data_IF_913716819355
#
_entry.id   IF_913716819355
#
_cell.length_a   1.000
_cell.length_b   1.000
_cell.length_c   1.000
_cell.angle_alpha   90.00
_cell.angle_beta   90.00
_cell.angle_gamma   90.00
#
_symmetry.space_group_name_H-M   'P 1'
#
loop_
_entity.id
_entity.type
_entity.pdbx_description
1 polymer ?
#
# COMPACT_ATOMS: atom_id res chain seq x y z
N UNK A 1 9.75 -2.56 -15.82
CA UNK A 1 8.49 -2.25 -14.56
C UNK A 1 8.48 -0.17 -14.43
N UNK A 2 9.62 0.12 -14.32
CA UNK A 2 9.85 1.60 -13.88
C UNK A 2 8.33 2.42 -15.15
N UNK A 3 8.48 1.52 -16.14
CA UNK A 3 7.15 2.35 -17.39
C UNK A 3 5.84 1.78 -16.73
N UNK A 4 5.60 0.62 -16.30
CA UNK A 4 4.28 -0.09 -15.93
C UNK A 4 4.11 0.91 -14.46
N UNK A 5 4.65 1.57 -13.65
CA UNK A 5 4.46 1.97 -12.27
C UNK A 5 3.74 3.66 -13.01
N UNK A 6 4.09 4.04 -13.88
CA UNK A 6 4.61 5.20 -14.51
C UNK A 6 3.10 5.59 -14.90
N UNK A 7 2.62 4.13 -15.63
CA UNK A 7 1.46 3.88 -16.52
C UNK A 7 0.38 3.76 -15.50
N UNK A 8 0.70 3.08 -14.61
CA UNK A 8 -0.26 2.68 -13.00
C UNK A 8 -0.64 4.49 -12.91
N UNK A 9 0.15 4.90 -12.44
CA UNK A 9 0.20 6.31 -11.98
C UNK A 9 -0.70 7.20 -12.70
N UNK A 10 -0.63 7.25 -14.17
CA UNK A 10 -1.15 7.86 -15.06
C UNK A 10 -2.77 7.28 -14.71
N UNK A 11 -3.21 6.19 -14.76
CA UNK A 11 -4.36 5.84 -14.61
C UNK A 11 -5.29 5.91 -13.36
N UNK A 12 -4.35 5.81 -12.39
CA UNK A 12 -5.24 6.59 -11.21
C UNK A 12 -5.44 7.88 -10.57
N UNK A 13 -4.61 8.86 -11.44
CA UNK A 13 -4.79 9.97 -11.41
C UNK A 13 -6.24 10.14 -12.09
N UNK A 14 -6.58 9.41 -13.88
CA UNK A 14 -7.09 9.78 -14.80
C UNK A 14 -8.43 8.83 -14.31
N UNK A 15 -8.13 7.72 -13.02
CA UNK A 15 -9.11 7.16 -12.66
C UNK A 15 -9.97 8.59 -11.10
N UNK A 16 -9.59 8.92 -10.36
CA UNK A 16 -9.73 9.93 -9.36
C UNK A 16 -10.33 10.92 -10.29
N UNK A 17 -9.99 11.90 -10.99
CA UNK A 17 -10.30 13.16 -12.05
C UNK A 17 -11.75 12.89 -13.01
N UNK A 18 -12.05 11.68 -12.89
CA UNK A 18 -13.51 11.74 -13.42
C UNK A 18 -14.37 11.97 -12.51
N UNK A 19 -15.23 12.84 -13.92
CA UNK A 19 -16.46 14.03 -13.18
C UNK A 19 -17.70 12.91 -12.56
N UNK A 20 -18.25 11.41 -12.97
CA UNK A 20 -18.57 10.50 -13.09
C UNK A 20 -18.15 10.56 -11.18
N UNK A 21 -17.08 10.27 -10.60
CA UNK A 21 -16.71 9.90 -9.31
C UNK A 21 -17.49 11.25 -8.69
N UNK A 22 -17.65 12.20 -9.08
CA UNK A 22 -18.06 13.15 -7.62
C UNK A 22 -17.37 12.68 -6.61
N UNK A 23 -17.37 13.15 -5.33
CA UNK A 23 -16.77 13.32 -4.39
C UNK A 23 -17.12 11.77 -3.47
N UNK A 24 -17.70 10.90 -4.28
CA UNK A 24 -17.39 9.13 -3.57
C UNK A 24 -15.97 8.75 -3.76
N UNK A 25 -15.95 7.69 -2.78
CA UNK A 25 -14.77 7.16 -2.48
C UNK A 25 -14.35 5.52 -2.67
N UNK A 26 -13.48 5.09 -3.17
CA UNK A 26 -13.17 4.20 -3.73
C UNK A 26 -12.87 3.34 -3.25
N UNK A 27 -14.14 1.76 -3.35
CA UNK A 27 -13.72 0.60 -1.82
C UNK A 27 -13.44 -0.27 -2.53
N UNK A 28 -13.58 -0.47 -4.09
CA UNK A 28 -13.04 -1.91 -4.75
C UNK A 28 -12.35 -1.65 -6.42
N UNK A 29 -11.45 -1.65 -6.58
CA UNK A 29 -10.83 -1.76 -7.88
C UNK A 29 -10.22 -2.72 -8.45
N UNK A 30 -10.57 -2.57 -10.16
CA UNK A 30 -9.73 -3.87 -10.87
C UNK A 30 -8.67 -3.39 -11.48
N UNK A 31 -7.48 -3.96 -11.27
CA UNK A 31 -6.76 -3.87 -12.63
C UNK A 31 -6.32 -5.15 -13.57
N UNK A 32 -6.51 -4.45 -14.82
CA UNK A 32 -6.54 -5.73 -15.51
C UNK A 32 -5.34 -5.53 -17.01
N UNK A 33 -4.80 -6.73 -17.06
CA UNK A 33 -3.72 -5.84 -18.27
C UNK A 33 -3.92 -7.22 -19.74
N UNK A 34 -4.06 -6.71 -21.01
CA UNK A 34 -3.70 -7.42 -22.13
C UNK A 34 -1.98 -7.81 -21.58
N UNK A 35 -1.77 -8.88 -22.52
CA UNK A 35 -0.21 -9.68 -22.36
C UNK A 35 0.04 -9.98 -23.96
N UNK A 36 1.41 -9.46 -23.98
CA UNK A 36 2.25 -9.57 -25.06
C UNK A 36 2.01 -11.06 -25.88
N UNK A 37 1.83 -11.52 -26.52
CA UNK A 37 2.04 -12.90 -26.93
C UNK A 37 0.18 -13.79 -27.00
N UNK A 38 -0.59 -12.94 -26.41
CA UNK A 38 -1.74 -13.28 -26.30
C UNK A 38 -2.09 -13.72 -24.66
N UNK A 39 -3.64 -13.55 -24.09
CA UNK A 39 -4.11 -13.75 -22.91
C UNK A 39 -4.45 -12.41 -22.50
N UNK A 40 -4.82 -12.26 -20.77
CA UNK A 40 -5.05 -11.47 -20.22
C UNK A 40 -5.16 -11.79 -18.34
N UNK A 41 -4.69 -10.86 -17.88
CA UNK A 41 -4.70 -11.00 -16.63
C UNK A 41 -5.80 -9.55 -15.95
N UNK A 42 -5.94 -10.36 -14.38
CA UNK A 42 -7.14 -9.30 -13.49
C UNK A 42 -6.24 -9.71 -12.26
N UNK A 43 -6.68 -8.96 -11.59
CA UNK A 43 -6.95 -8.86 -10.24
C UNK A 43 -7.78 -7.52 -9.31
N UNK A 44 -8.78 -8.14 -8.54
CA UNK A 44 -9.31 -6.97 -8.07
C UNK A 44 -9.05 -6.79 -6.38
N UNK A 45 -8.86 -5.79 -5.89
CA UNK A 45 -8.68 -5.28 -4.79
C UNK A 45 -9.76 -4.17 -3.79
N UNK A 46 -9.97 -5.24 -2.94
CA UNK A 46 -11.29 -4.69 -2.32
C UNK A 46 -10.00 -3.56 -0.62
N UNK A 47 -10.77 -2.29 -1.12
CA UNK A 47 -10.09 -1.85 -0.03
C UNK A 47 -10.21 -1.42 1.33
N UNK A 48 -9.59 -1.87 2.42
CA UNK A 48 -10.14 -1.64 3.46
C UNK A 48 -10.92 -0.77 4.32
N UNK A 49 -10.72 0.68 3.92
CA UNK A 49 -11.25 1.87 4.10
C UNK A 49 -11.33 2.13 2.41
N UNK A 50 -12.73 2.97 2.58
CA UNK A 50 -12.71 3.65 1.29
C UNK A 50 -11.83 5.11 1.37
N UNK A 51 -10.93 5.38 -0.09
CA UNK A 51 -10.20 6.72 0.04
C UNK A 51 -10.21 6.96 -1.66
N UNK A 52 -9.65 8.32 -1.60
CA UNK A 52 -9.20 8.89 -2.88
C UNK A 52 -8.28 9.23 -3.42
N UNK A 53 -7.34 9.14 -2.30
CA UNK A 53 -5.69 9.74 -2.71
C UNK A 53 -5.17 8.75 -3.59
N UNK A 54 -4.38 9.35 -4.27
CA UNK A 54 -3.54 8.95 -5.69
C UNK A 54 -2.54 8.00 -4.74
N UNK A 55 -1.67 8.82 -3.78
CA UNK A 55 -1.05 7.71 -2.77
C UNK A 55 -1.03 6.42 -2.54
N UNK A 56 -2.15 6.35 -1.56
CA UNK A 56 -2.66 5.61 -1.07
C UNK A 56 -3.01 4.40 -2.31
N UNK A 57 -3.96 4.85 -3.54
CA UNK A 57 -3.85 3.67 -4.70
C UNK A 57 -2.65 3.16 -5.04
N UNK A 58 -1.77 3.88 -5.27
CA UNK A 58 -0.17 3.81 -5.71
C UNK A 58 0.36 2.40 -4.49
N UNK A 59 0.48 2.81 -3.66
CA UNK A 59 1.25 1.84 -2.65
C UNK A 59 0.31 0.27 -2.42
N UNK A 60 -1.22 0.34 -2.67
CA UNK A 60 -2.03 -0.39 -2.71
C UNK A 60 -1.57 -1.35 -4.03
N UNK A 61 -1.70 -0.93 -4.72
CA UNK A 61 -1.53 -1.87 -6.41
C UNK A 61 -0.18 -1.63 -7.34
N UNK A 62 0.55 -0.87 -6.91
CA UNK A 62 2.08 -1.33 -6.93
C UNK A 62 2.66 -2.58 -6.87
N UNK A 63 2.58 -3.26 -5.98
CA UNK A 63 2.89 -4.65 -5.53
C UNK A 63 2.57 -5.75 -6.67
N UNK A 64 0.88 -5.27 -7.10
CA UNK A 64 0.04 -6.31 -7.97
C UNK A 64 0.89 -6.17 -9.48
N UNK A 65 1.45 -5.25 -9.83
CA UNK A 65 2.67 -5.50 -10.96
C UNK A 65 3.65 -6.48 -11.08
N UNK A 66 3.94 -6.50 -9.96
CA UNK A 66 5.22 -7.94 -9.96
C UNK A 66 4.27 -9.09 -9.96
N UNK A 67 3.01 -9.29 -9.89
CA UNK A 67 2.17 -10.38 -10.23
C UNK A 67 1.99 -10.61 -11.56
N UNK A 68 2.69 -9.91 -12.30
CA UNK A 68 1.94 -9.84 -13.68
C UNK A 68 3.46 -10.86 -14.74
N UNK A 69 2.68 -12.33 -15.45
CA UNK A 69 2.90 -13.29 -15.85
C UNK A 69 4.03 -13.22 -16.97
N UNK A 70 3.38 -12.05 -17.60
CA UNK A 70 4.18 -11.49 -19.04
C UNK A 70 4.22 -9.58 -19.31
N UNK A 71 5.04 -9.43 -20.57
CA UNK A 71 5.03 -8.15 -20.48
C UNK A 71 3.67 -7.50 -21.04
N UNK A 72 3.56 -6.13 -20.65
CA UNK A 72 1.93 -6.13 -20.92
C UNK A 72 1.93 -5.30 -21.77
N UNK A 73 0.83 -5.22 -22.89
CA UNK A 73 0.77 -4.33 -23.68
C UNK A 73 -0.07 -3.34 -23.75
N UNK A 74 -1.59 -3.69 -22.73
CA UNK A 74 -2.28 -2.89 -22.19
C UNK A 74 -2.53 -3.28 -20.50
N UNK A 75 -2.69 -1.74 -20.15
CA UNK A 75 -2.73 -1.46 -18.59
C UNK A 75 -4.23 -1.17 -18.53
N UNK A 76 -5.36 -1.61 -17.51
CA UNK A 76 -6.76 -1.27 -17.83
C UNK A 76 -6.78 -0.93 -16.10
N UNK A 77 -7.34 0.27 -15.40
CA UNK A 77 -8.03 0.55 -14.08
C UNK A 77 -9.19 0.98 -13.96
N UNK A 78 -10.19 0.03 -13.11
CA UNK A 78 -11.50 -0.19 -13.56
C UNK A 78 -12.34 0.31 -11.51
N UNK A 79 -12.95 1.21 -11.51
CA UNK A 79 -13.40 1.65 -10.13
C UNK A 79 -14.76 0.55 -10.42
N UNK A 80 -14.57 -0.90 -9.05
CA UNK A 80 -15.68 -1.43 -9.22
C UNK A 80 -16.91 -0.89 -8.14
N UNK A 81 -16.52 -0.73 -7.40
CA UNK A 81 -17.07 -0.26 -6.07
C UNK A 81 -16.90 1.08 -5.60
N UNK A 82 -18.07 2.41 -5.17
CA UNK A 82 -17.58 3.48 -4.82
C UNK A 82 -18.79 3.83 -3.90
N UNK A 83 -18.21 4.45 -2.52
CA UNK A 83 -19.08 4.70 -1.70
C UNK A 83 -19.31 6.57 -1.09
N UNK A 84 -20.45 6.91 -1.02
CA UNK A 84 -20.61 8.21 -0.35
C UNK A 84 -19.77 8.44 0.58
N UNK A 85 -19.30 7.61 1.61
CA UNK A 85 -19.16 7.85 3.04
C UNK A 85 -17.48 7.53 3.00
N UNK A 86 -16.17 8.52 2.85
CA UNK A 86 -15.06 8.15 3.37
C UNK A 86 -15.11 7.86 4.71
N UNK A 87 -14.13 6.45 4.92
CA UNK A 87 -14.07 6.20 6.71
C UNK A 87 -12.99 6.91 6.58
N UNK A 88 -13.04 7.78 6.97
CA UNK A 88 -12.12 9.62 7.33
C UNK A 88 -13.18 10.08 8.87
N UNK A 89 -13.99 9.26 9.64
CA UNK A 89 -13.88 9.59 11.03
C UNK A 89 -12.77 10.29 11.31
N UNK A 90 -12.41 11.64 11.22
CA UNK A 90 -11.44 12.46 12.05
C UNK A 90 -11.83 12.08 13.28
N UNK A 91 -11.57 11.40 14.02
CA UNK A 91 -11.56 10.73 15.64
C UNK A 91 -11.15 11.72 16.75
N UNK A 92 -12.40 12.91 16.76
CA UNK A 92 -12.23 14.32 17.82
C UNK A 92 -11.54 13.50 18.81
N UNK A 93 -11.67 12.12 19.16
CA UNK A 93 -10.85 11.52 20.31
C UNK A 93 -9.26 11.22 19.75
N UNK A 94 -8.39 11.46 20.65
CA UNK A 94 -7.11 10.75 19.97
C UNK A 94 -7.15 9.26 19.81
N UNK A 95 -6.69 8.40 19.01
CA UNK A 95 -7.30 6.97 19.10
C UNK A 95 -6.23 6.00 20.53
N UNK A 96 -7.11 6.07 21.16
CA UNK A 96 -6.36 5.16 22.20
C UNK A 96 -5.51 3.77 22.03
N UNK A 97 -4.71 3.73 22.30
CA UNK A 97 -3.47 2.67 22.67
C UNK A 97 -3.84 1.18 21.24
N UNK A 98 -5.09 0.75 21.25
CA UNK A 98 -5.40 0.01 20.47
C UNK A 98 -5.56 0.41 18.94
N UNK A 99 -5.89 1.26 18.56
CA UNK A 99 -6.08 1.65 17.27
C UNK A 99 -4.42 2.25 16.54
N UNK A 100 -3.92 2.64 17.37
CA UNK A 100 -2.67 3.19 17.13
C UNK A 100 -1.81 1.82 16.91
N UNK A 101 -1.79 0.65 17.83
CA UNK A 101 -1.18 -0.35 17.42
C UNK A 101 -1.63 -0.94 16.55
N UNK A 102 -2.83 -1.14 15.94
CA UNK A 102 -3.27 -1.24 15.07
C UNK A 102 -2.82 -1.00 13.45
N UNK A 103 -2.90 0.32 13.60
CA UNK A 103 -1.88 0.68 12.15
C UNK A 103 -0.71 1.09 12.21
N UNK A 104 0.28 0.91 13.61
CA UNK A 104 1.71 0.57 13.26
C UNK A 104 1.75 -0.91 12.58
N UNK A 105 1.39 -1.85 13.10
CA UNK A 105 1.59 -3.60 12.89
C UNK A 105 1.23 -3.75 11.15
N UNK A 106 0.11 -3.00 10.70
CA UNK A 106 -0.13 -2.86 9.48
C UNK A 106 0.77 -1.85 8.58
N UNK A 107 1.25 -1.03 8.76
CA UNK A 107 2.66 0.26 8.55
C UNK A 107 3.70 -0.82 8.54
N UNK A 108 3.89 -1.88 9.57
CA UNK A 108 5.21 -2.50 9.70
C UNK A 108 5.05 -3.93 8.51
N UNK A 109 4.00 -4.48 8.64
CA UNK A 109 3.85 -5.36 7.74
C UNK A 109 4.03 -5.19 6.12
N UNK A 110 3.83 -3.88 5.68
CA UNK A 110 3.61 -3.23 4.53
C UNK A 110 5.07 -3.06 4.61
N UNK A 111 6.02 -2.75 5.28
CA UNK A 111 7.70 -2.33 4.93
C UNK A 111 8.15 -3.34 5.31
N UNK A 112 7.87 -4.80 5.75
CA UNK A 112 8.49 -6.09 6.22
C UNK A 112 8.51 -6.26 4.60
N UNK A 113 7.06 -6.43 3.86
CA UNK A 113 6.53 -7.14 2.63
C UNK A 113 7.40 -6.52 1.43
N UNK A 114 7.56 -5.27 1.61
CA UNK A 114 8.47 -4.46 0.67
C UNK A 114 10.34 -4.60 0.81
N UNK A 115 10.63 -4.61 2.21
CA UNK A 115 12.24 -4.67 2.06
C UNK A 115 12.43 -5.92 2.76
N UNK A 116 11.47 -6.72 2.70
CA UNK A 116 11.91 -8.24 3.45
C UNK A 116 12.12 -8.49 5.31
N UNK A 117 11.90 -9.81 5.67
CA UNK A 117 11.88 -9.72 7.05
C UNK A 117 13.00 -9.12 7.53
N UNK A 118 14.34 -9.13 7.37
CA UNK A 118 15.52 -8.32 8.23
C UNK A 118 14.86 -6.62 7.96
N UNK A 119 13.85 -6.20 7.09
CA UNK A 119 13.70 -4.62 6.94
C UNK A 119 13.25 -3.96 8.10
N UNK A 120 13.04 -4.78 9.29
CA UNK A 120 12.58 -3.60 10.14
C UNK A 120 13.24 -4.72 11.94
N UNK A 121 14.04 -3.77 12.07
CA UNK A 121 14.77 -4.21 13.63
C UNK A 121 13.96 -3.12 14.43
N UNK A 122 14.17 -3.81 15.90
CA UNK A 122 14.21 -3.45 17.39
C UNK A 122 15.43 -3.26 17.75
N UNK A 123 15.77 -2.08 18.03
CA UNK A 123 17.00 -1.35 18.91
C UNK A 123 16.38 -1.97 20.50
N UNK A 124 17.83 -2.79 20.66
CA UNK A 124 17.40 -3.75 22.36
C UNK A 124 18.77 -2.76 22.88
N UNK A 125 18.26 -1.89 24.15
CA UNK A 125 19.76 -1.66 24.71
C UNK A 125 20.33 -2.53 25.64
N UNK A 126 21.49 -3.10 25.64
CA UNK A 126 22.16 -3.90 26.29
C UNK A 126 23.17 -3.48 27.30
N UNK A 127 24.09 -2.38 26.70
CA UNK A 127 24.92 -2.01 27.86
C UNK A 127 24.91 -0.36 27.93
N UNK A 128 23.36 0.22 28.23
CA UNK A 128 23.61 1.83 28.56
C UNK A 128 24.68 2.86 28.68
N UNK A 129 25.27 1.75 29.81
CA UNK A 129 26.59 2.58 30.41
C UNK A 129 27.62 2.36 29.83
N UNK A 130 27.84 1.84 28.38
CA UNK A 130 29.02 1.48 27.94
C UNK A 130 30.03 2.87 27.02
N UNK A 131 31.41 3.31 27.46
CA UNK A 131 31.27 4.21 26.70
C UNK A 131 31.69 4.00 25.55
N UNK A 132 31.44 2.95 24.77
CA UNK A 132 31.45 2.41 23.42
C UNK A 132 30.11 2.44 22.82
N UNK A 133 29.70 3.10 21.97
CA UNK A 133 28.81 3.73 20.97
C UNK A 133 27.81 2.12 21.11
N UNK A 134 28.83 1.39 19.73
CA UNK A 134 28.33 -0.02 19.57
C UNK A 134 27.72 -0.74 20.14
N UNK A 135 28.08 -0.93 21.81
CA UNK A 135 27.96 -1.43 22.39
C UNK A 135 26.75 -1.41 23.21
N UNK A 136 26.29 0.08 23.39
CA UNK A 136 25.04 0.19 23.59
C UNK A 136 23.69 -0.07 23.45
N UNK A 137 23.57 -0.18 21.97
CA UNK A 137 22.50 -1.21 21.80
C UNK A 137 22.80 -2.28 20.47
N UNK A 138 21.53 -3.62 20.07
CA UNK A 138 21.90 -4.53 19.28
C UNK A 138 20.31 -4.12 18.14
N UNK A 139 20.91 -3.96 17.74
CA UNK A 139 19.85 -4.43 16.20
C UNK A 139 18.89 -5.70 16.04
N UNK A 140 18.21 -5.78 16.76
CA UNK A 140 17.47 -7.15 16.50
C UNK A 140 16.29 -7.63 15.45
N UNK A 141 16.04 -8.22 14.87
CA UNK A 141 15.00 -8.52 14.10
C UNK A 141 13.93 -8.49 14.64
N UNK A 142 12.44 -7.92 14.12
CA UNK A 142 11.65 -8.14 14.81
C UNK A 142 10.88 -8.95 14.35
N UNK A 143 11.27 -10.59 15.09
CA UNK A 143 9.95 -11.71 14.46
C UNK A 143 8.36 -10.92 14.75
N UNK A 144 7.34 -11.24 14.97
CA UNK A 144 5.99 -10.24 15.46
C UNK A 144 5.73 -10.50 16.70
#
# INVERSE_FOLDING_TARGET
ELTLRRALAVLIERLLGRSERGERFLRKVALSATLVGGGSWRRQLTLREPFAEAGRLRTALGPKLAELPAPVLRLKLEALELTESGGQQLALVRPEGDELHGMLREGLRQVKASTGEGGVCTVVEVAPWSRIPEQRALLVARDE
#
